data_IF_393478383688
#
_entry.id   IF_393478383688
#
_cell.length_a   1.000
_cell.length_b   1.000
_cell.length_c   1.000
_cell.angle_alpha   90.00
_cell.angle_beta   90.00
_cell.angle_gamma   90.00
#
_symmetry.space_group_name_H-M   'P 1'
#
loop_
_entity.id
_entity.type
_entity.pdbx_description
1 polymer ?
#
# COMPACT_ATOMS: atom_id res chain seq x y z
N UNK A 1 6.10 12.82 -6.63
CA UNK A 1 4.94 11.88 -6.49
C UNK A 1 5.97 10.41 -5.85
N UNK A 2 5.31 9.70 -4.75
CA UNK A 2 5.90 8.72 -4.02
C UNK A 2 5.96 7.67 -5.25
N UNK A 3 6.96 6.79 -4.95
CA UNK A 3 7.51 5.76 -5.90
C UNK A 3 6.71 4.20 -5.05
N UNK A 4 7.30 4.34 -3.74
CA UNK A 4 7.20 3.54 -2.71
C UNK A 4 6.63 4.12 -1.10
N UNK A 5 5.98 3.44 -0.66
CA UNK A 5 5.71 3.63 1.05
C UNK A 5 5.30 2.17 1.99
N UNK A 6 5.40 2.43 2.77
CA UNK A 6 5.78 1.65 3.61
C UNK A 6 4.41 1.43 4.75
N UNK A 7 3.98 0.30 4.95
CA UNK A 7 2.74 0.21 5.51
C UNK A 7 2.56 -0.12 6.91
N UNK A 8 2.92 -0.05 7.57
CA UNK A 8 3.47 0.22 9.24
C UNK A 8 1.66 -0.44 9.97
N UNK A 9 0.86 -1.55 9.16
CA UNK A 9 0.16 -2.40 9.57
C UNK A 9 -0.38 -3.18 9.72
N UNK A 10 -0.85 -4.11 9.73
CA UNK A 10 -1.20 -5.73 9.83
C UNK A 10 -2.38 -5.76 9.43
N UNK A 11 -3.14 -7.29 9.05
CA UNK A 11 -4.36 -7.32 8.83
C UNK A 11 -5.31 -7.08 7.48
N UNK A 12 -6.70 -7.00 8.12
CA UNK A 12 -7.88 -6.14 6.67
C UNK A 12 -7.27 -4.93 6.19
N UNK A 13 -6.72 -4.28 6.99
CA UNK A 13 -6.72 -2.62 6.90
C UNK A 13 -5.54 -2.47 5.94
N UNK A 14 -4.54 -3.64 6.01
CA UNK A 14 -3.15 -3.47 5.15
C UNK A 14 -3.27 -4.13 4.08
N UNK A 15 -4.28 -4.91 4.17
CA UNK A 15 -4.51 -5.22 2.41
C UNK A 15 -5.70 -4.35 1.63
N UNK A 16 -5.95 -3.74 2.35
CA UNK A 16 -7.08 -2.57 1.59
C UNK A 16 -5.97 -1.37 1.13
N UNK A 17 -5.31 -1.36 2.08
CA UNK A 17 -4.39 -0.55 1.34
C UNK A 17 -3.59 -0.47 0.29
N UNK A 18 -2.96 -1.95 0.31
CA UNK A 18 -2.32 -2.32 -0.86
C UNK A 18 -3.00 -2.98 -1.93
N UNK A 19 -4.17 -2.85 -2.19
CA UNK A 19 -4.88 -2.45 -3.07
C UNK A 19 -5.13 -1.77 -4.14
N UNK A 20 -5.28 -0.40 -3.19
CA UNK A 20 -5.50 0.89 -3.16
C UNK A 20 -3.61 1.33 -3.79
N UNK A 21 -2.81 1.16 -3.48
CA UNK A 21 -1.73 1.66 -3.94
C UNK A 21 -1.05 0.83 -5.33
N UNK A 22 -1.55 -0.05 -5.32
CA UNK A 22 -1.39 -1.30 -6.62
C UNK A 22 -2.16 -0.82 -7.55
N UNK A 23 -3.46 0.22 -7.76
CA UNK A 23 -4.08 0.49 -8.59
C UNK A 23 -3.40 1.74 -9.20
N UNK A 24 -2.99 2.70 -8.02
CA UNK A 24 -2.05 3.88 -8.50
C UNK A 24 -0.79 3.92 -8.98
N UNK A 25 -0.14 2.35 -9.04
CA UNK A 25 0.92 1.95 -9.41
C UNK A 25 2.28 2.26 -8.29
N UNK A 26 1.56 2.51 -7.21
CA UNK A 26 2.68 2.62 -5.89
C UNK A 26 3.42 1.87 -5.07
N UNK A 27 4.64 1.20 -5.27
CA UNK A 27 4.88 0.07 -4.75
C UNK A 27 4.52 0.04 -2.84
N UNK A 28 4.65 -0.82 -2.53
CA UNK A 28 4.30 -1.01 -0.80
C UNK A 28 5.54 -2.11 -0.35
N UNK A 29 5.67 -1.73 0.78
CA UNK A 29 6.51 -2.45 1.92
C UNK A 29 5.84 -2.98 3.41
#
# INVERSE_FOLDING_TARGET
>A
MFKKILIANRGEIACRVIKTARKMGIATV
#
